data_IF_813139267805
#
_entry.id   IF_813139267805
#
_cell.length_a   1.000
_cell.length_b   1.000
_cell.length_c   1.000
_cell.angle_alpha   90.00
_cell.angle_beta   90.00
_cell.angle_gamma   90.00
#
_symmetry.space_group_name_H-M   'P 1'
#
loop_
_entity.id
_entity.type
_entity.pdbx_description
1 polymer ?
#
# COMPACT_ATOMS: atom_id res chain seq x y z
N UNK A 1 -2.51 15.76 9.55
CA UNK A 1 -3.08 14.56 9.26
C UNK A 1 -2.78 13.45 8.59
N UNK A 2 -2.33 12.17 8.88
CA UNK A 2 -1.84 10.99 8.30
C UNK A 2 -3.10 10.76 7.14
N UNK A 3 -2.49 10.80 5.88
CA UNK A 3 -3.31 10.60 4.94
C UNK A 3 -3.57 9.16 4.05
N UNK A 4 -4.54 8.35 4.25
CA UNK A 4 -4.35 6.96 4.64
C UNK A 4 -3.78 6.86 2.30
N UNK A 5 -3.07 5.95 2.01
CA UNK A 5 -3.11 5.72 0.89
C UNK A 5 -3.90 4.60 0.31
N UNK A 6 -4.73 4.20 -0.22
CA UNK A 6 -5.78 3.95 -0.94
C UNK A 6 -5.95 3.37 -2.39
N UNK A 7 -6.16 2.38 -3.00
CA UNK A 7 -6.19 1.87 -4.22
C UNK A 7 -7.25 1.27 -4.57
N UNK A 8 -7.95 0.77 -5.83
CA UNK A 8 -8.15 -0.68 -6.01
C UNK A 8 -8.01 -1.39 -7.18
N UNK A 9 -7.62 -2.74 -7.01
CA UNK A 9 -6.93 -3.57 -8.54
C UNK A 9 -8.21 -4.52 -8.30
N UNK A 10 -8.09 -4.92 -9.30
CA UNK A 10 -8.66 -6.12 -10.23
C UNK A 10 -7.98 -7.27 -10.21
N UNK A 11 -8.57 -8.41 -9.28
CA UNK A 11 -7.47 -9.87 -9.56
C UNK A 11 -8.16 -10.43 -10.50
N UNK A 12 -7.40 -11.63 -10.82
CA UNK A 12 -7.37 -12.33 -12.12
C UNK A 12 -8.68 -13.19 -12.22
N UNK A 13 -9.41 -13.44 -10.73
CA UNK A 13 -10.52 -14.08 -11.00
C UNK A 13 -11.79 -12.71 -10.94
N UNK A 14 -11.38 -11.56 -11.42
CA UNK A 14 -12.23 -10.52 -12.02
C UNK A 14 -12.91 -9.94 -10.85
N UNK A 15 -12.49 -10.16 -9.67
CA UNK A 15 -13.23 -9.35 -8.61
C UNK A 15 -12.48 -8.41 -7.75
N UNK A 16 -12.57 -7.27 -7.61
CA UNK A 16 -12.53 -5.75 -7.26
C UNK A 16 -11.64 -6.26 -5.94
N UNK A 17 -10.62 -5.36 -6.14
CA UNK A 17 -10.01 -6.00 -4.32
C UNK A 17 -9.62 -4.30 -3.99
N UNK A 18 -9.75 -3.50 -2.91
CA UNK A 18 -9.37 -2.39 -2.31
C UNK A 18 -8.27 -2.54 -1.32
N UNK A 19 -7.08 -2.21 -1.59
CA UNK A 19 -5.92 -1.86 -0.71
C UNK A 19 -5.96 -0.46 -0.08
N UNK A 20 -5.77 -0.34 0.81
CA UNK A 20 -5.57 0.68 2.11
C UNK A 20 -4.31 0.71 3.08
N UNK A 21 -3.72 1.12 2.50
CA UNK A 21 -2.16 1.46 3.48
C UNK A 21 -1.86 2.79 4.04
N UNK A 22 -1.70 2.65 5.34
CA UNK A 22 -1.45 3.71 6.23
C UNK A 22 0.33 3.29 6.82
N UNK A 23 1.38 4.09 6.46
CA UNK A 23 2.28 4.43 6.35
C UNK A 23 2.71 5.33 7.36
N UNK A 24 3.15 4.50 8.19
CA UNK A 24 4.13 5.51 9.25
C UNK A 24 5.71 5.02 9.07
N UNK A 25 6.71 6.19 9.73
CA UNK A 25 7.99 6.20 9.51
C UNK A 25 9.06 4.52 10.10
N UNK A 26 8.10 3.62 10.73
CA UNK A 26 8.68 2.51 10.91
C UNK A 26 7.86 1.57 10.82
N UNK A 27 6.62 1.59 9.97
CA UNK A 27 5.29 0.51 9.95
C UNK A 27 4.97 0.79 8.61
N UNK A 28 4.32 -0.28 7.63
CA UNK A 28 3.41 0.06 6.92
C UNK A 28 1.97 -1.07 7.00
N UNK A 29 0.99 -0.39 7.60
CA UNK A 29 -0.38 -1.29 7.87
C UNK A 29 -1.23 -1.49 6.37
N UNK A 30 -1.04 -3.11 6.40
CA UNK A 30 -2.00 -3.23 4.93
C UNK A 30 -3.07 -3.55 5.13
N UNK A 31 -4.24 -3.40 4.26
CA UNK A 31 -5.77 -3.48 4.68
C UNK A 31 -6.27 -3.58 3.45
N UNK A 32 -6.84 -4.87 3.41
CA UNK A 32 -7.59 -5.53 1.62
C UNK A 32 -8.62 -5.69 2.17
N UNK A 33 -9.47 -5.62 1.34
CA UNK A 33 -10.92 -5.60 0.96
C UNK A 33 -11.54 -6.48 -0.53
N UNK A 34 -11.78 -7.58 -0.51
CA UNK A 34 -12.14 -7.87 -1.83
C UNK A 34 -13.80 -7.43 -2.22
N UNK A 35 -14.41 -7.21 -2.77
CA UNK A 35 -15.84 -7.11 -3.27
C UNK A 35 -16.77 -8.38 -3.30
N UNK A 36 -16.28 -9.44 -3.24
CA UNK A 36 -17.00 -10.49 -2.86
C UNK A 36 -17.29 -10.84 -1.12
N UNK A 37 -15.90 -10.15 0.05
CA UNK A 37 -15.91 -9.95 0.97
C UNK A 37 -16.50 -9.06 2.06
N UNK A 38 -17.20 -9.56 3.08
CA UNK A 38 -17.69 -8.44 3.54
C UNK A 38 -16.54 -7.84 4.36
N UNK A 39 -16.01 -8.46 4.69
CA UNK A 39 -14.94 -7.95 5.95
C UNK A 39 -13.70 -7.64 5.59
N UNK A 40 -12.76 -6.44 6.00
CA UNK A 40 -11.68 -6.20 5.22
C UNK A 40 -10.56 -7.32 6.37
N UNK A 41 -9.36 -7.74 5.28
CA UNK A 41 -8.09 -8.45 5.45
C UNK A 41 -6.89 -7.56 5.82
N UNK A 42 -6.74 -7.87 7.33
CA UNK A 42 -5.70 -7.56 7.91
C UNK A 42 -3.95 -8.39 8.12
N UNK A 43 -4.74 -9.88 8.04
CA UNK A 43 -3.81 -10.33 8.13
C UNK A 43 -2.84 -11.16 6.61
N UNK A 44 -3.56 -10.60 5.28
CA UNK A 44 -2.62 -11.30 4.38
C UNK A 44 -1.71 -10.07 4.36
N UNK A 45 -0.58 -10.52 3.57
CA UNK A 45 0.96 -9.91 3.32
C UNK A 45 0.43 -9.50 2.43
N UNK A 46 1.40 -7.97 1.75
CA UNK A 46 1.34 -7.65 0.70
C UNK A 46 2.14 -8.18 -0.49
N UNK A 47 1.45 -7.95 -1.66
CA UNK A 47 2.48 -8.77 -3.09
C UNK A 47 3.42 -7.47 -3.51
N UNK A 48 4.02 -7.98 -3.99
CA UNK A 48 4.90 -6.93 -4.96
C UNK A 48 4.79 -6.18 -5.74
N UNK A 49 3.86 -6.56 -6.28
CA UNK A 49 2.87 -5.35 -7.05
C UNK A 49 1.56 -4.56 -6.54
N UNK A 50 1.83 -4.56 -5.06
CA UNK A 50 1.19 -4.14 -4.13
C UNK A 50 2.19 -3.05 -3.63
N UNK A 51 3.34 -3.58 -3.66
CA UNK A 51 4.68 -2.70 -3.09
C UNK A 51 4.82 -1.40 -4.09
N UNK A 52 4.40 -2.48 -5.37
CA UNK A 52 5.08 -1.13 -6.70
C UNK A 52 4.20 -0.24 -6.86
N UNK A 53 2.95 -0.69 -6.70
CA UNK A 53 1.90 0.39 -6.96
C UNK A 53 1.68 1.75 -5.49
N UNK A 54 2.20 1.25 -3.99
CA UNK A 54 2.50 2.36 -3.03
C UNK A 54 3.89 3.35 -3.69
N UNK A 55 4.64 2.65 -4.18
CA UNK A 55 5.57 3.37 -4.62
C UNK A 55 5.88 4.15 -5.31
N UNK A 56 4.30 3.74 -6.51
CA UNK A 56 4.47 4.98 -7.30
C UNK A 56 3.24 5.62 -7.20
N UNK A 57 2.47 5.30 -6.51
CA UNK A 57 1.48 6.41 -5.76
C UNK A 57 1.96 7.43 -4.90
N UNK A 58 3.32 7.13 -4.26
CA UNK A 58 4.28 7.93 -3.30
C UNK A 58 4.80 8.87 -4.43
N UNK A 59 5.10 8.38 -5.15
CA UNK A 59 6.16 8.98 -6.08
C UNK A 59 5.35 10.25 -6.82
N UNK A 60 4.39 9.44 -7.48
CA UNK A 60 3.54 11.01 -7.87
C UNK A 60 3.13 12.00 -7.15
N UNK A 61 2.52 11.41 -5.65
CA UNK A 61 2.42 12.50 -4.84
C UNK A 61 3.60 13.02 -4.20
N UNK A 62 4.85 12.46 -4.25
CA UNK A 62 6.11 13.66 -3.38
C UNK A 62 6.83 14.21 -4.43
N UNK A 63 6.36 14.41 -5.64
CA UNK A 63 6.87 15.79 -6.26
C UNK A 63 6.08 17.28 -5.44
N UNK A 64 6.05 17.15 -4.30
CA UNK A 64 5.63 18.32 -3.65
C UNK A 64 6.35 18.02 -2.00
N UNK A 65 7.58 18.10 -2.06
CA UNK A 65 8.62 18.46 -1.29
C UNK A 65 8.76 17.60 0.24
N UNK A 66 7.35 17.27 0.39
CA UNK A 66 7.39 16.31 2.11
C UNK A 66 7.33 15.18 2.07
N UNK A 67 7.24 14.13 0.95
CA UNK A 67 7.04 12.64 0.85
C UNK A 67 7.83 12.05 0.53
N UNK A 68 9.33 12.56 -0.06
CA UNK A 68 10.58 12.31 0.08
C UNK A 68 11.14 10.97 1.49
N UNK A 69 10.99 11.47 2.23
CA UNK A 69 11.24 10.37 3.55
C UNK A 69 10.07 9.37 3.17
N UNK A 70 8.93 9.75 3.15
CA UNK A 70 8.08 8.20 3.57
C UNK A 70 8.02 7.31 2.35
N UNK A 71 8.33 8.05 1.14
CA UNK A 71 8.98 6.75 -0.06
C UNK A 71 10.05 6.28 0.61
N UNK A 72 11.38 6.93 0.81
CA UNK A 72 12.47 6.39 1.33
C UNK A 72 12.32 5.39 2.71
N UNK A 73 11.34 5.56 3.28
CA UNK A 73 11.00 4.22 4.77
C UNK A 73 10.22 3.29 3.86
N UNK A 74 9.18 3.60 2.98
CA UNK A 74 8.87 2.38 2.09
C UNK A 74 9.29 1.60 1.70
N UNK A 75 10.56 1.80 0.87
CA UNK A 75 11.63 1.37 0.19
C UNK A 75 12.46 0.65 1.31
N UNK A 76 12.85 1.10 2.48
CA UNK A 76 13.63 0.37 3.97
C UNK A 76 12.57 -0.86 4.42
N UNK A 77 11.33 -0.42 4.14
CA UNK A 77 10.49 -1.34 4.86
C UNK A 77 10.12 -2.36 4.22
N UNK A 78 10.45 -2.69 2.54
CA UNK A 78 9.92 -3.41 1.42
C UNK A 78 11.13 -4.56 1.33
N UNK A 79 12.75 -4.29 1.74
CA UNK A 79 13.70 -4.71 1.87
C UNK A 79 13.53 -5.62 2.78
N UNK A 80 12.82 -5.47 4.11
CA UNK A 80 12.44 -6.09 5.60
C UNK A 80 11.62 -7.39 4.76
N UNK A 81 10.91 -6.90 4.72
CA UNK A 81 9.82 -7.63 3.58
C UNK A 81 10.36 -8.76 2.87
N UNK A 82 11.69 -8.57 2.43
CA UNK A 82 12.08 -9.94 1.45
C UNK A 82 11.25 -9.78 0.51
N UNK A 83 10.45 -8.89 -0.19
CA UNK A 83 10.12 -8.88 -1.80
C UNK A 83 10.56 -7.17 -2.45
#
# INVERSE_FOLDING_TARGET
MRRHISWTTRTADGVKREVRVNVDAHRAKWQFKRADEEKWNYDCPPTTEEWDMLEEILSRRGQRGRQINVQENVRKLRARHGV
#
